data_IF_428307292634
#
_entry.id   IF_428307292634
#
_cell.length_a   1.000
_cell.length_b   1.000
_cell.length_c   1.000
_cell.angle_alpha   90.00
_cell.angle_beta   90.00
_cell.angle_gamma   90.00
#
_symmetry.space_group_name_H-M   'P 1'
#
loop_
_entity.id
_entity.type
_entity.pdbx_description
1 polymer ?
#
# COMPACT_ATOMS: atom_id res chain seq x y z
N UNK A 1 15.63 2.73 11.79
CA UNK A 1 14.71 2.18 13.22
C UNK A 1 13.70 3.49 13.18
N UNK A 2 14.31 5.09 13.08
CA UNK A 2 13.41 5.98 13.24
C UNK A 2 12.08 6.22 12.21
N UNK A 3 12.83 5.64 11.03
CA UNK A 3 11.57 5.65 10.05
C UNK A 3 10.05 5.02 10.18
N UNK A 4 10.25 3.45 10.56
CA UNK A 4 9.29 2.75 11.18
C UNK A 4 8.55 3.13 12.31
N UNK A 5 9.94 3.87 13.01
CA UNK A 5 8.97 4.68 14.83
C UNK A 5 7.83 5.79 14.24
N UNK A 6 8.64 6.08 13.11
CA UNK A 6 7.93 7.49 12.77
C UNK A 6 6.35 7.50 12.09
N UNK A 7 6.48 6.08 11.40
CA UNK A 7 5.33 5.59 10.53
C UNK A 7 4.21 5.12 11.79
N UNK A 8 5.01 4.16 12.62
CA UNK A 8 4.63 3.43 13.56
C UNK A 8 3.41 4.76 14.55
N UNK A 9 4.36 5.51 14.68
CA UNK A 9 3.63 7.12 15.54
C UNK A 9 1.81 7.88 14.73
N UNK A 10 2.65 7.97 13.62
CA UNK A 10 1.40 8.42 12.42
C UNK A 10 -0.03 7.74 12.44
N UNK A 11 0.18 6.33 12.25
CA UNK A 11 -0.95 5.61 11.87
C UNK A 11 -1.18 5.33 13.50
N UNK A 12 -0.84 5.30 14.49
CA UNK A 12 -1.38 5.15 16.19
C UNK A 12 -2.57 5.75 16.37
N UNK A 13 -3.42 5.50 17.09
CA UNK A 13 -5.15 5.99 17.54
C UNK A 13 -5.54 6.62 16.35
N UNK A 14 -5.32 5.58 14.74
CA UNK A 14 -6.22 6.09 13.78
C UNK A 14 -7.59 5.23 13.48
N UNK A 15 -8.74 5.94 13.58
CA UNK A 15 -10.54 5.49 13.92
C UNK A 15 -10.23 4.20 13.07
N UNK A 16 -10.04 4.29 11.64
CA UNK A 16 -10.60 3.82 10.90
C UNK A 16 -8.99 3.40 9.54
N UNK A 17 -9.01 2.53 8.56
CA UNK A 17 -8.16 2.73 7.89
C UNK A 17 -7.10 4.15 6.69
N UNK A 18 -8.91 4.40 6.54
CA UNK A 18 -8.62 5.63 5.72
C UNK A 18 -8.15 6.89 6.18
N UNK A 19 -8.08 7.27 7.61
CA UNK A 19 -7.53 7.94 8.85
C UNK A 19 -6.30 7.66 8.76
N UNK A 20 -5.82 6.73 8.63
CA UNK A 20 -4.26 5.61 8.57
C UNK A 20 -3.66 6.59 7.45
N UNK A 21 -4.47 5.94 6.15
CA UNK A 21 -3.58 6.04 5.03
C UNK A 21 -3.20 7.76 4.80
N UNK A 22 -4.11 8.46 5.42
CA UNK A 22 -4.42 10.34 5.63
C UNK A 22 -3.15 10.19 6.33
N UNK A 23 -3.22 10.22 7.27
CA UNK A 23 -1.76 10.34 8.35
C UNK A 23 0.03 10.22 7.69
N UNK A 24 -0.49 8.82 7.15
CA UNK A 24 1.09 8.30 6.37
C UNK A 24 1.04 9.20 5.13
N UNK A 25 0.24 9.68 4.70
CA UNK A 25 0.40 10.42 3.29
C UNK A 25 1.07 11.85 3.60
N UNK A 26 0.45 12.57 4.82
CA UNK A 26 0.01 13.62 5.31
C UNK A 26 2.02 13.22 5.80
N UNK A 27 2.62 12.54 6.86
CA UNK A 27 3.69 12.40 7.30
C UNK A 27 4.83 12.37 6.32
N UNK A 28 4.40 12.12 4.76
CA UNK A 28 5.29 11.38 3.68
C UNK A 28 5.32 12.95 2.97
N UNK A 29 4.45 13.68 2.54
CA UNK A 29 4.62 15.32 1.93
C UNK A 29 5.26 16.06 2.75
N UNK A 30 5.01 16.31 4.48
CA UNK A 30 5.55 16.49 5.63
C UNK A 30 7.29 16.88 5.24
N UNK A 31 8.20 15.59 4.92
CA UNK A 31 9.34 14.86 5.06
C UNK A 31 9.58 15.21 3.64
N UNK A 32 8.80 15.37 2.63
CA UNK A 32 9.00 15.83 1.56
C UNK A 32 9.22 17.55 1.28
N UNK A 33 8.91 18.27 1.96
CA UNK A 33 8.34 19.90 1.95
C UNK A 33 9.91 19.97 3.12
N UNK A 34 9.85 19.20 4.01
CA UNK A 34 11.02 19.65 5.09
C UNK A 34 12.56 19.45 4.35
N UNK A 35 12.26 18.50 3.43
CA UNK A 35 14.12 17.89 2.66
C UNK A 35 14.11 19.07 1.49
N UNK A 36 13.29 20.46 1.00
CA UNK A 36 13.69 20.69 -0.22
C UNK A 36 12.97 19.49 -1.44
N UNK A 37 12.39 18.59 -0.91
CA UNK A 37 12.24 17.67 -2.26
C UNK A 37 13.29 16.89 -2.30
N UNK A 38 14.21 16.67 -1.75
CA UNK A 38 15.44 15.92 -1.51
C UNK A 38 14.83 14.46 -0.91
N UNK A 39 14.33 14.26 -0.09
CA UNK A 39 13.56 12.23 0.23
C UNK A 39 13.15 12.31 -0.78
N UNK A 40 12.88 11.18 -0.37
CA UNK A 40 12.35 10.01 -1.53
C UNK A 40 12.31 8.33 -0.95
N UNK A 41 11.97 7.60 -1.54
CA UNK A 41 12.28 6.31 -1.11
C UNK A 41 13.77 5.66 -1.75
N UNK A 42 14.75 5.60 -0.64
CA UNK A 42 16.02 5.31 -0.93
C UNK A 42 16.11 3.84 -1.67
N UNK A 43 15.14 2.93 -1.67
CA UNK A 43 15.11 1.28 -2.09
C UNK A 43 14.51 1.73 -3.49
N UNK A 44 13.82 2.71 -3.83
CA UNK A 44 13.27 2.77 -5.35
C UNK A 44 14.41 3.04 -6.35
N UNK A 45 15.33 4.03 -5.96
CA UNK A 45 16.68 4.20 -7.07
C UNK A 45 17.30 3.33 -6.95
N UNK A 46 17.77 2.61 -6.19
CA UNK A 46 18.63 1.17 -6.08
C UNK A 46 17.74 0.15 -6.70
N UNK A 47 16.46 0.25 -6.72
CA UNK A 47 15.97 -1.18 -7.55
C UNK A 47 15.83 -0.86 -8.96
N UNK A 48 15.62 0.55 -9.28
CA UNK A 48 15.61 0.58 -10.67
C UNK A 48 16.83 0.54 -11.37
N UNK A 49 17.75 0.46 -10.71
CA UNK A 49 19.81 0.57 -11.20
C UNK A 49 20.29 -0.76 -11.27
N UNK A 50 19.48 -1.89 -10.60
CA UNK A 50 19.96 -3.13 -9.87
C UNK A 50 20.02 -3.90 -10.90
N UNK A 51 21.54 -4.18 -11.44
CA UNK A 51 21.69 -5.17 -12.78
C UNK A 51 22.30 -6.87 -11.37
N UNK A 52 22.94 -6.62 -10.43
CA UNK A 52 23.26 -7.67 -9.72
C UNK A 52 22.40 -8.74 -8.96
N UNK A 53 22.15 -9.99 -9.15
CA UNK A 53 21.38 -10.79 -8.91
C UNK A 53 21.12 -11.04 -7.10
N UNK A 54 22.78 -10.56 -6.36
CA UNK A 54 22.27 -10.61 -5.22
C UNK A 54 21.62 -9.63 -4.39
N UNK A 55 21.90 -8.36 -5.47
CA UNK A 55 21.57 -7.16 -4.67
C UNK A 55 19.97 -6.68 -5.38
N UNK A 56 19.24 -7.40 -6.39
CA UNK A 56 17.80 -7.29 -6.69
C UNK A 56 17.45 -8.69 -5.47
N UNK A 57 17.80 -9.75 -4.95
CA UNK A 57 17.24 -10.71 -4.24
C UNK A 57 17.07 -9.67 -3.03
N UNK A 58 18.20 -9.15 -2.54
CA UNK A 58 18.40 -8.38 -0.92
C UNK A 58 16.81 -7.37 -1.52
N UNK A 59 16.06 -6.07 -2.75
CA UNK A 59 15.46 -5.51 -2.70
C UNK A 59 14.37 -6.18 -3.03
N UNK A 60 14.21 -7.35 -3.19
CA UNK A 60 12.87 -8.32 -3.22
C UNK A 60 12.62 -8.41 -1.52
N UNK A 61 13.58 -8.94 -0.99
CA UNK A 61 13.31 -9.33 0.19
C UNK A 61 13.09 -8.04 1.12
N UNK A 62 13.35 -6.98 0.74
CA UNK A 62 12.92 -5.81 1.60
C UNK A 62 11.79 -4.99 1.31
N UNK A 63 10.93 -5.46 0.12
CA UNK A 63 9.86 -4.95 -0.47
C UNK A 63 8.77 -5.44 -0.07
N UNK A 64 8.87 -7.30 -0.29
CA UNK A 64 8.36 -8.18 0.52
C UNK A 64 8.14 -7.89 2.29
N UNK A 65 9.13 -7.71 2.78
CA UNK A 65 8.70 -7.22 4.62
C UNK A 65 8.02 -6.20 4.64
N UNK A 66 8.38 -5.03 3.49
CA UNK A 66 7.22 -3.59 3.54
C UNK A 66 6.12 -4.24 3.49
N UNK A 67 5.45 -4.88 2.29
CA UNK A 67 4.17 -5.84 2.03
C UNK A 67 3.71 -6.13 3.04
N UNK A 68 4.72 -6.94 4.10
CA UNK A 68 3.82 -8.12 5.14
C UNK A 68 3.70 -6.88 6.00
N UNK A 69 4.35 -5.88 6.28
CA UNK A 69 4.25 -5.09 7.64
C UNK A 69 2.71 -4.26 7.17
N UNK A 70 3.02 -3.92 5.78
CA UNK A 70 1.56 -2.87 5.86
C UNK A 70 0.35 -3.50 5.73
N UNK A 71 0.00 -5.23 4.97
CA UNK A 71 -0.73 -6.40 5.39
C UNK A 71 -1.08 -6.52 6.76
N UNK A 72 -0.36 -6.65 7.80
CA UNK A 72 -0.09 -6.84 8.97
C UNK A 72 -1.26 -5.47 10.02
N UNK A 73 -0.79 -4.88 9.25
CA UNK A 73 -1.54 -3.21 9.81
C UNK A 73 -2.62 -3.31 9.42
N UNK A 74 -3.09 -3.01 8.19
CA UNK A 74 -4.43 -3.07 7.43
C UNK A 74 -5.51 -3.96 8.08
N UNK A 75 -4.69 -5.21 8.20
CA UNK A 75 -4.90 -6.24 9.37
C UNK A 75 -6.22 -6.20 10.16
N UNK A 76 -5.45 -5.34 11.12
CA UNK A 76 -5.76 -4.84 12.56
C UNK A 76 -7.29 -3.86 12.37
N UNK A 77 -7.56 -3.38 11.31
CA UNK A 77 -8.85 -2.55 10.76
C UNK A 77 -9.97 -3.93 10.33
N UNK A 78 -9.59 -5.02 10.45
CA UNK A 78 -10.89 -5.95 9.75
C UNK A 78 -10.95 -6.08 9.23
N UNK A 79 -9.75 -5.97 7.67
CA UNK A 79 -9.51 -6.70 6.70
C UNK A 79 -8.94 -7.99 6.63
N UNK A 80 -9.66 -8.92 5.83
CA UNK A 80 -9.24 -10.25 5.63
C UNK A 80 -7.67 -10.52 5.02
N UNK A 81 -7.07 -10.82 5.56
CA UNK A 81 -5.93 -11.23 5.19
C UNK A 81 -5.11 -11.25 3.71
N UNK A 82 -5.76 -12.27 3.28
CA UNK A 82 -5.99 -12.24 1.20
C UNK A 82 -5.76 -11.16 0.51
N UNK A 83 -6.99 -10.03 1.40
CA UNK A 83 -7.71 -8.29 1.06
C UNK A 83 -6.51 -7.26 1.28
N UNK A 84 -5.82 -7.82 2.52
CA UNK A 84 -5.17 -6.71 3.25
C UNK A 84 -3.39 -6.96 2.25
N UNK A 85 -2.82 -8.37 2.03
CA UNK A 85 -1.92 -8.50 1.42
C UNK A 85 -1.98 -7.93 -0.11
N UNK A 86 -3.42 -7.93 -0.94
CA UNK A 86 -3.21 -7.34 -2.18
C UNK A 86 -3.51 -5.77 -1.71
N UNK A 87 -3.99 -5.21 -1.12
CA UNK A 87 -4.47 -4.00 -1.01
C UNK A 87 -2.73 -3.34 -0.09
N UNK A 88 -2.15 -3.76 0.68
CA UNK A 88 -0.49 -3.52 0.82
C UNK A 88 -0.10 -3.04 -0.46
N UNK A 89 0.17 -4.21 -1.53
CA UNK A 89 0.72 -3.96 -2.50
C UNK A 89 0.08 -2.99 -3.46
N UNK A 90 -1.15 -2.56 -3.37
CA UNK A 90 -1.51 -1.49 -4.28
C UNK A 90 -1.38 -0.25 -3.32
N UNK A 91 -1.52 -0.20 -2.05
CA UNK A 91 -0.80 0.94 -1.53
C UNK A 91 0.44 1.24 -1.47
N UNK A 92 1.38 0.33 -1.35
CA UNK A 92 2.73 0.79 -1.56
C UNK A 92 3.31 1.12 -2.76
N UNK A 93 2.81 0.38 -4.06
CA UNK A 93 2.75 0.96 -5.31
C UNK A 93 2.42 2.42 -5.40
N UNK A 94 1.03 2.62 -5.29
CA UNK A 94 0.61 3.57 -5.53
C UNK A 94 1.49 5.41 -4.57
N UNK A 95 1.80 4.95 -3.91
CA UNK A 95 2.16 6.27 -2.63
C UNK A 95 4.08 6.20 -3.42
N UNK A 96 4.62 5.09 -3.71
CA UNK A 96 5.62 5.03 -4.15
C UNK A 96 5.65 6.07 -5.65
N UNK A 97 4.86 5.79 -6.58
CA UNK A 97 4.26 6.60 -7.73
C UNK A 97 4.56 7.77 -7.09
N UNK A 98 3.18 8.14 -5.98
CA UNK A 98 3.18 9.83 -5.61
C UNK A 98 4.74 10.45 -5.21
N UNK A 99 4.93 9.59 -4.57
CA UNK A 99 6.68 10.16 -4.18
C UNK A 99 7.39 10.67 -4.92
N UNK A 100 7.49 10.08 -6.09
CA UNK A 100 8.05 10.30 -7.58
C UNK A 100 7.76 11.73 -8.15
N UNK A 101 6.47 11.33 -8.57
CA UNK A 101 5.69 12.19 -8.98
C UNK A 101 5.58 13.72 -7.84
N UNK A 102 5.75 13.68 -6.57
CA UNK A 102 5.61 15.07 -5.81
C UNK A 102 6.85 15.73 -5.48
N UNK A 103 7.74 14.92 -5.75
CA UNK A 103 8.98 15.38 -5.80
C UNK A 103 9.69 15.60 -7.18
N UNK A 104 9.68 15.17 -8.78
CA UNK A 104 9.62 16.43 -9.65
C UNK A 104 8.30 17.31 -10.14
N UNK A 105 7.08 17.59 -9.31
CA UNK A 105 6.62 18.48 -9.32
C UNK A 105 6.79 19.56 -8.53
N UNK A 106 7.94 19.06 -6.98
CA UNK A 106 7.60 19.95 -5.84
C UNK A 106 6.37 20.87 -5.56
N UNK A 107 5.34 19.50 -5.26
CA UNK A 107 4.26 19.31 -4.64
C UNK A 107 3.76 18.31 -4.16
N UNK A 108 3.02 18.49 -2.90
CA UNK A 108 2.18 17.18 -2.05
C UNK A 108 1.11 17.04 -2.99
N UNK A 109 0.55 17.82 -4.14
CA UNK A 109 -0.60 17.44 -5.08
C UNK A 109 -0.83 15.42 -4.99
N UNK A 110 0.85 15.03 -5.96
CA UNK A 110 0.42 13.78 -6.27
C UNK A 110 0.24 12.89 -4.95
N UNK A 111 0.39 12.98 -3.78
CA UNK A 111 0.27 12.35 -2.76
C UNK A 111 -1.43 12.52 -2.10
N UNK A 112 -1.30 13.45 -2.47
CA UNK A 112 -2.86 14.32 -1.95
C UNK A 112 -3.78 13.30 -2.68
N UNK A 113 -3.83 13.69 -4.22
CA UNK A 113 -4.63 12.34 -4.91
C UNK A 113 -4.97 11.45 -4.37
N UNK A 114 -3.42 10.50 -4.32
CA UNK A 114 -3.36 9.04 -4.25
C UNK A 114 -4.21 8.63 -2.81
N UNK A 115 -3.74 9.49 -1.85
CA UNK A 115 -4.19 9.32 -0.58
C UNK A 115 -5.84 9.37 -0.30
N UNK A 116 -6.77 10.17 -0.94
CA UNK A 116 -8.01 9.92 -1.51
C UNK A 116 -8.37 8.68 -2.59
N UNK A 117 -7.41 8.71 -3.46
CA UNK A 117 -7.90 7.71 -4.45
C UNK A 117 -7.76 6.64 -2.86
N UNK A 118 -6.95 5.87 -2.59
CA UNK A 118 -6.66 4.77 -1.29
C UNK A 118 -7.78 5.09 -0.41
N UNK A 119 -7.86 5.96 -0.01
CA UNK A 119 -9.24 6.16 1.06
C UNK A 119 -10.76 5.45 0.34
N UNK A 120 -11.17 6.40 -0.55
CA UNK A 120 -12.03 5.99 -1.42
C UNK A 120 -12.28 3.72 -1.64
N UNK A 121 -11.08 3.44 -2.21
CA UNK A 121 -11.12 2.50 -1.93
C UNK A 121 -11.14 1.29 -0.80
N UNK A 122 -11.28 1.61 0.03
CA UNK A 122 -11.30 1.36 1.20
C UNK A 122 -12.11 1.45 2.28
N UNK A 123 -13.20 2.77 2.08
CA UNK A 123 -14.12 3.26 2.64
C UNK A 123 -15.57 2.34 2.28
N UNK A 124 -14.99 1.52 1.10
CA UNK A 124 -16.62 0.62 0.52
C UNK A 124 -16.40 -0.78 1.13
N UNK A 125 -17.72 -0.94 2.05
CA UNK A 125 -17.74 -2.10 2.09
C UNK A 125 -18.01 -3.16 0.53
N UNK A 126 -16.86 -4.16 1.03
CA UNK A 126 -17.03 -5.10 -0.25
C UNK A 126 -17.80 -6.26 0.31
N UNK A 127 -19.27 -6.35 0.39
CA UNK A 127 -20.34 -7.39 0.62
C UNK A 127 -19.39 -8.81 -0.16
N UNK A 128 -18.81 -9.67 0.43
CA UNK A 128 -18.65 -10.52 0.37
C UNK A 128 -19.75 -11.96 -0.03
N UNK A 129 -20.17 -11.71 -1.53
CA UNK A 129 -21.08 -12.65 -2.27
C UNK A 129 -20.64 -13.95 -1.95
N UNK A 130 -21.14 -14.72 -0.99
CA UNK A 130 -20.69 -15.85 -0.94
C UNK A 130 -21.71 -16.95 -1.83
N UNK A 131 -21.04 -17.08 -3.21
CA UNK A 131 -21.67 -17.66 -4.30
C UNK A 131 -21.25 -19.17 -4.00
N UNK A 132 -22.82 -19.77 -3.44
CA UNK A 132 -22.85 -21.13 -2.94
C UNK A 132 -22.71 -21.74 -4.30
N UNK A 133 -21.96 -23.00 -4.69
CA UNK A 133 -21.70 -23.49 -5.76
C UNK A 133 -22.88 -24.44 -6.38
N UNK A 134 -24.06 -24.17 -7.19
CA UNK A 134 -25.39 -24.30 -7.42
C UNK A 134 -24.48 -25.80 -8.17
N UNK A 135 -25.07 -26.92 -7.57
CA UNK A 135 -24.87 -28.16 -8.27
C UNK A 135 -25.83 -28.62 -9.30
N UNK A 136 -24.74 -28.58 -10.55
CA UNK A 136 -25.28 -28.58 -12.03
C UNK A 136 -25.83 -30.05 -11.86
N UNK A 137 -27.15 -30.67 -12.15
CA UNK A 137 -27.71 -31.43 -12.07
C UNK A 137 -27.67 -32.08 -13.55
N UNK A 138 -26.63 -33.49 -13.65
CA UNK A 138 -26.38 -34.17 -14.68
C UNK A 138 -27.77 -34.47 -15.14
N UNK A 139 -28.27 -34.50 -16.35
CA UNK A 139 -29.51 -34.79 -17.31
C UNK A 139 -29.25 -35.78 -17.97
N UNK A 140 -29.79 -36.91 -17.89
CA UNK A 140 -29.67 -38.15 -18.49
C UNK A 140 -29.80 -38.26 -19.76
N UNK A 141 -29.03 -38.19 -20.33
CA UNK A 141 -29.59 -38.84 -22.12
C UNK A 141 -29.18 -39.90 -22.33
N UNK A 142 -30.86 -40.51 -22.87
CA UNK A 142 -31.19 -41.67 -23.08
C UNK A 142 -30.77 -42.11 -24.07
N UNK A 143 -30.29 -43.53 -24.64
CA UNK A 143 -29.83 -44.20 -26.12
C UNK A 143 -30.14 -45.69 -25.85
#
# INVERSE_FOLDING_TARGET
AAWRERLGAAVEGAADLGAALDAVVKLLADDLEASDWQNGCPVAAVALEATSPVVRAKIAAHYTAWQETIAQQIATYGIAKPAAKQLAVVALAAIEGALLLARVHRSRGPLVTVGAALRAMVATPRSVSSATPSKRRRRKVRA
#
